data_IF_444135526965
#
_entry.id   IF_444135526965
#
_cell.length_a   1.000
_cell.length_b   1.000
_cell.length_c   1.000
_cell.angle_alpha   90.00
_cell.angle_beta   90.00
_cell.angle_gamma   90.00
#
_symmetry.space_group_name_H-M   'P 1'
#
loop_
_entity.id
_entity.type
_entity.pdbx_description
1 polymer ?
#
# COMPACT_ATOMS: atom_id res chain seq x y z
N UNK A 1 28.12 22.37 5.25
CA UNK A 1 26.53 22.23 4.39
C UNK A 1 25.38 21.52 4.89
N UNK A 2 24.33 22.58 5.01
CA UNK A 2 23.60 22.09 5.84
C UNK A 2 22.74 21.04 5.48
N UNK A 3 22.40 20.04 6.67
CA UNK A 3 21.42 18.86 6.20
C UNK A 3 20.12 18.74 5.40
N UNK A 4 19.91 19.83 4.95
CA UNK A 4 18.97 20.15 3.62
C UNK A 4 19.43 20.13 2.25
N UNK A 5 20.53 20.70 2.14
CA UNK A 5 21.41 20.54 1.24
C UNK A 5 22.25 18.91 0.97
N UNK A 6 22.74 18.62 1.88
CA UNK A 6 22.76 17.11 1.63
C UNK A 6 21.95 15.87 0.97
N UNK A 7 20.59 16.13 1.96
CA UNK A 7 19.35 15.78 1.45
C UNK A 7 18.81 15.38 0.14
N UNK A 8 19.30 16.70 -0.32
CA UNK A 8 19.18 17.31 -1.91
C UNK A 8 19.76 16.59 -2.94
N UNK A 9 21.15 16.43 -2.23
CA UNK A 9 22.52 16.14 -2.97
C UNK A 9 22.13 14.32 -3.25
N UNK A 10 21.76 13.74 -1.93
CA UNK A 10 21.57 12.48 -1.73
C UNK A 10 20.70 11.97 -2.46
N UNK A 11 19.31 12.55 -2.73
CA UNK A 11 17.68 12.19 -2.87
C UNK A 11 18.35 12.45 -4.58
N UNK A 12 19.04 13.58 -5.59
CA UNK A 12 19.48 13.81 -6.91
C UNK A 12 19.92 12.47 -6.99
N UNK A 13 21.22 12.16 -6.30
CA UNK A 13 22.38 10.96 -7.01
C UNK A 13 21.71 9.40 -6.72
N UNK A 14 20.56 9.29 -5.51
CA UNK A 14 20.34 8.05 -5.95
C UNK A 14 18.75 8.06 -6.13
N UNK A 15 18.15 8.65 -6.11
CA UNK A 15 16.45 8.55 -6.24
C UNK A 15 15.99 9.57 -7.78
N UNK A 16 17.11 9.33 -8.86
CA UNK A 16 16.91 9.84 -10.56
C UNK A 16 15.73 10.68 -10.49
N UNK A 17 14.77 11.24 -11.11
CA UNK A 17 13.93 11.90 -10.87
C UNK A 17 12.88 11.02 -12.47
N UNK A 18 13.76 10.31 -13.19
CA UNK A 18 13.03 9.69 -14.08
C UNK A 18 12.66 8.37 -13.87
N UNK A 19 13.36 7.92 -12.96
CA UNK A 19 13.23 6.54 -12.45
C UNK A 19 11.72 6.80 -11.39
N UNK A 20 11.87 7.58 -10.60
CA UNK A 20 10.15 8.26 -9.79
C UNK A 20 9.27 8.47 -10.63
N UNK A 21 9.58 9.07 -12.04
CA UNK A 21 8.17 9.34 -12.87
C UNK A 21 8.09 7.94 -12.87
N UNK A 22 8.75 7.09 -13.53
CA UNK A 22 8.53 6.00 -14.49
C UNK A 22 7.76 4.81 -13.22
N UNK A 23 8.22 4.70 -11.86
CA UNK A 23 7.57 3.88 -10.74
C UNK A 23 5.75 4.76 -10.87
N UNK A 24 5.87 6.28 -10.34
CA UNK A 24 5.01 6.97 -10.65
C UNK A 24 3.48 6.62 -11.21
N UNK A 25 4.37 6.42 -13.08
CA UNK A 25 3.34 6.23 -14.16
C UNK A 25 2.68 4.32 -13.95
N UNK A 26 3.82 3.93 -13.42
CA UNK A 26 3.19 2.47 -13.22
C UNK A 26 2.29 2.11 -12.07
N UNK A 27 1.87 3.22 -11.16
CA UNK A 27 1.59 2.99 -9.83
C UNK A 27 0.33 3.87 -10.74
N UNK A 28 -0.02 4.79 -11.35
CA UNK A 28 -1.07 5.44 -12.03
C UNK A 28 -1.92 4.67 -13.28
N UNK A 29 -0.82 3.55 -13.44
CA UNK A 29 -1.63 2.32 -14.78
C UNK A 29 -1.98 1.05 -14.36
N UNK A 30 -1.54 1.05 -12.57
CA UNK A 30 -1.85 -0.56 -11.82
C UNK A 30 -3.51 -0.48 -12.43
N UNK A 31 -3.31 -1.78 -12.59
CA UNK A 31 -5.27 -2.54 -12.50
C UNK A 31 -4.57 -4.15 -12.24
N UNK A 32 -5.97 -4.52 -11.39
CA UNK A 32 -6.26 -5.88 -11.18
C UNK A 32 -6.03 -6.95 -12.57
N UNK A 33 -5.27 -7.87 -12.43
CA UNK A 33 -5.36 -8.68 -13.42
C UNK A 33 -5.58 -10.05 -13.70
N UNK A 34 -6.27 -10.74 -13.99
CA UNK A 34 -7.23 -12.24 -14.01
C UNK A 34 -7.40 -12.36 -12.85
N UNK A 35 -8.37 -11.17 -11.80
CA UNK A 35 -8.56 -11.28 -10.46
C UNK A 35 -7.94 -11.88 -9.54
N UNK A 36 -6.29 -11.57 -9.97
CA UNK A 36 -4.81 -11.88 -8.68
C UNK A 36 -5.01 -10.42 -7.84
N UNK A 37 -5.46 -10.77 -6.79
CA UNK A 37 -5.93 -9.22 -6.06
C UNK A 37 -4.45 -9.33 -4.82
N UNK A 38 -4.49 -10.32 -4.52
CA UNK A 38 -2.70 -10.12 -3.81
C UNK A 38 -2.00 -9.95 -4.54
N UNK A 39 -1.86 -10.23 -6.06
CA UNK A 39 -0.11 -9.85 -6.51
C UNK A 39 -0.55 -8.14 -7.20
N UNK A 40 -2.26 -7.77 -7.00
CA UNK A 40 -1.98 -6.16 -7.21
C UNK A 40 -1.83 -5.92 -5.90
N UNK A 41 -2.23 -6.21 -4.89
CA UNK A 41 -1.89 -5.05 -3.25
C UNK A 41 -0.66 -5.33 -3.22
N UNK A 42 0.03 -6.55 -3.17
CA UNK A 42 1.59 -6.60 -2.99
C UNK A 42 2.32 -5.07 -4.24
N UNK A 43 1.83 -5.47 -5.07
CA UNK A 43 2.46 -4.50 -6.55
C UNK A 43 2.22 -3.00 -6.22
N UNK A 44 1.08 -2.57 -5.50
CA UNK A 44 0.42 -1.46 -5.26
C UNK A 44 1.41 -1.09 -4.08
N UNK A 45 1.62 -1.97 -2.94
CA UNK A 45 2.18 -1.42 -1.79
C UNK A 45 3.64 -1.50 -2.35
N UNK A 46 4.79 -2.61 -2.85
CA UNK A 46 5.67 -2.21 -3.16
C UNK A 46 5.95 -0.49 -4.24
N UNK A 47 5.28 -0.10 -4.95
CA UNK A 47 5.39 0.76 -5.78
C UNK A 47 5.31 1.93 -5.02
N UNK A 48 3.68 2.46 -4.00
CA UNK A 48 3.52 3.36 -2.99
C UNK A 48 4.86 3.95 -2.41
N UNK A 49 5.36 2.78 -1.67
CA UNK A 49 6.95 2.71 -0.69
C UNK A 49 8.32 3.38 -1.61
N UNK A 50 7.74 3.11 -2.93
CA UNK A 50 9.15 3.78 -3.90
C UNK A 50 8.69 5.09 -4.74
N UNK A 51 7.25 5.70 -4.14
CA UNK A 51 6.95 7.28 -4.86
C UNK A 51 7.23 8.35 -3.37
N UNK A 52 8.15 9.01 -3.65
CA UNK A 52 8.08 9.65 -2.47
C UNK A 52 6.72 11.01 -2.26
N UNK A 53 6.47 11.50 -3.07
CA UNK A 53 5.38 12.22 -3.13
C UNK A 53 4.31 11.74 -3.19
N UNK A 54 3.72 10.68 -3.20
CA UNK A 54 2.98 9.91 -2.64
C UNK A 54 2.96 9.25 -1.50
N UNK A 55 3.82 9.28 -0.67
CA UNK A 55 4.14 8.58 0.53
C UNK A 55 3.09 9.64 1.34
N UNK A 56 3.09 10.98 1.56
CA UNK A 56 2.45 11.54 2.30
C UNK A 56 1.04 11.62 2.46
N UNK A 57 0.43 12.44 1.42
CA UNK A 57 -0.93 12.63 1.48
C UNK A 57 -1.80 10.66 1.08
N UNK A 58 -2.01 10.34 2.36
CA UNK A 58 -2.65 9.38 2.08
C UNK A 58 -4.21 8.91 1.57
N UNK A 59 -4.77 10.22 1.05
CA UNK A 59 -5.93 9.98 0.17
C UNK A 59 -5.47 10.04 -1.15
N UNK A 60 -4.51 10.47 -1.55
CA UNK A 60 -3.97 10.29 -3.02
C UNK A 60 -3.42 8.73 -3.49
N UNK A 61 -2.93 7.94 -2.21
CA UNK A 61 -3.13 6.47 -2.32
C UNK A 61 -4.40 5.94 -2.02
N UNK A 62 -5.35 6.08 -1.57
CA UNK A 62 -6.44 5.49 -1.53
C UNK A 62 -7.41 6.17 -2.47
N UNK A 63 -7.15 6.58 -3.26
CA UNK A 63 -7.93 7.18 -4.72
C UNK A 63 -6.79 6.15 -5.88
N UNK A 64 -5.57 6.22 -5.63
CA UNK A 64 -4.51 5.41 -6.77
C UNK A 64 -4.83 3.91 -6.24
N UNK A 65 -5.30 3.59 -5.51
CA UNK A 65 -5.32 2.03 -5.08
C UNK A 65 -7.00 1.60 -5.44
N UNK A 66 -8.36 2.24 -5.16
CA UNK A 66 -8.91 2.59 -5.64
C UNK A 66 -9.71 2.56 -7.23
N UNK A 67 -8.91 3.41 -7.56
CA UNK A 67 -8.84 3.60 -9.54
C UNK A 67 -8.39 2.05 -9.98
N UNK A 68 -7.26 1.07 -9.33
CA UNK A 68 -7.01 0.32 -10.33
C UNK A 68 -7.84 -1.12 -9.98
N UNK A 69 -8.70 -1.19 -9.18
CA UNK A 69 -9.56 -2.03 -8.38
C UNK A 69 -11.11 -2.17 -9.94
N UNK A 70 -11.08 -3.69 -9.89
CA UNK A 70 -11.99 -3.76 -11.30
C UNK A 70 -13.48 -3.49 -10.31
N UNK A 71 -14.08 -3.49 -11.59
CA UNK A 71 -15.91 -2.57 -11.18
C UNK A 71 -16.50 -2.96 -10.64
N UNK A 72 -16.78 -4.42 -10.56
CA UNK A 72 -17.42 -5.20 -9.68
C UNK A 72 -16.93 -4.92 -8.11
N UNK A 73 -16.11 -4.29 -7.43
CA UNK A 73 -15.69 -4.13 -5.88
C UNK A 73 -15.23 -2.94 -6.05
N UNK A 74 -15.12 -1.87 -6.99
CA UNK A 74 -14.57 -0.40 -6.82
C UNK A 74 -15.68 -0.23 -6.01
N UNK A 75 -16.60 0.27 -6.46
CA UNK A 75 -18.14 0.71 -5.95
C UNK A 75 -18.21 0.54 -4.57
N UNK A 76 -18.20 -0.34 -3.69
CA UNK A 76 -18.51 -0.79 -2.43
C UNK A 76 -17.56 -0.24 -1.80
N UNK A 77 -15.95 -0.76 -1.98
CA UNK A 77 -15.04 0.01 -1.32
C UNK A 77 -14.67 1.53 -1.58
N UNK A 78 -14.95 2.08 -2.47
CA UNK A 78 -15.95 3.28 -2.21
C UNK A 78 -17.03 4.02 -1.62
N UNK A 79 -17.81 3.46 -1.39
CA UNK A 79 -18.94 3.32 -0.35
C UNK A 79 -18.34 3.47 0.90
N UNK A 80 -17.10 2.55 1.31
CA UNK A 80 -16.74 2.49 2.68
C UNK A 80 -15.87 3.27 3.29
N UNK A 81 -15.72 4.77 2.34
CA UNK A 81 -14.61 5.52 2.21
C UNK A 81 -13.43 5.29 3.24
N UNK A 82 -12.51 4.45 2.61
CA UNK A 82 -11.51 3.77 3.65
C UNK A 82 -10.35 5.03 3.78
N UNK A 83 -9.65 4.96 4.92
CA UNK A 83 -8.82 6.44 5.19
C UNK A 83 -7.55 5.81 4.90
N UNK A 84 -7.09 4.69 4.62
CA UNK A 84 -6.18 4.11 3.92
C UNK A 84 -6.05 3.02 3.06
N UNK A 85 -4.86 3.01 2.40
CA UNK A 85 -5.18 1.50 1.50
C UNK A 85 -5.45 0.34 2.39
N UNK A 86 -4.56 0.05 3.47
CA UNK A 86 -4.86 -1.13 4.13
C UNK A 86 -6.70 -1.47 4.83
N UNK A 87 -7.42 -0.24 5.05
CA UNK A 87 -8.40 -0.30 5.36
C UNK A 87 -9.20 -0.63 3.59
N UNK A 88 -9.12 0.04 2.65
CA UNK A 88 -9.34 -0.27 1.45
C UNK A 88 -8.96 -2.01 0.83
N UNK A 89 -8.13 -2.47 0.99
CA UNK A 89 -7.52 -4.05 1.13
C UNK A 89 -8.99 -4.91 1.96
N UNK A 90 -9.02 -4.16 3.83
CA UNK A 90 -9.58 -5.50 4.23
C UNK A 90 -10.94 -5.45 3.72
N UNK A 91 -11.53 -4.23 3.53
CA UNK A 91 -12.87 -3.93 2.81
C UNK A 91 -13.14 -4.64 1.75
N UNK A 92 -11.74 -4.54 0.50
CA UNK A 92 -11.68 -5.82 -0.67
C UNK A 92 -12.05 -7.24 -0.45
N UNK A 93 -11.31 -7.80 0.77
CA UNK A 93 -10.81 -8.82 1.55
C UNK A 93 -12.55 -9.27 2.24
N UNK A 94 -13.40 -8.32 2.53
CA UNK A 94 -14.20 -9.05 3.52
C UNK A 94 -15.63 -8.91 2.15
N UNK A 95 -15.27 -8.05 1.10
CA UNK A 95 -16.32 -8.13 0.20
C UNK A 95 -16.33 -9.44 -0.56
N UNK A 96 -14.99 -10.06 -0.82
CA UNK A 96 -14.92 -11.31 -1.69
C UNK A 96 -15.48 -12.89 -1.01
N UNK A 97 -14.97 -12.30 0.88
CA UNK A 97 -15.82 -13.26 1.33
C UNK A 97 -17.12 -13.41 1.56
N UNK A 98 -17.65 -12.15 1.55
CA UNK A 98 -19.10 -12.35 1.71
C UNK A 98 -20.11 -12.53 0.35
N UNK A 99 -19.10 -12.53 -1.34
CA UNK A 99 -19.50 -13.20 -1.98
C UNK A 99 -19.54 -14.61 -2.45
N UNK A 100 -18.77 -15.08 -1.89
CA UNK A 100 -18.26 -16.33 -1.36
C UNK A 100 -18.98 -17.34 -0.22
N UNK A 101 -19.85 -16.96 0.66
CA UNK A 101 -20.98 -16.98 1.50
C UNK A 101 -21.74 -16.95 0.74
N UNK A 102 -22.02 -15.74 -0.44
CA UNK A 102 -23.83 -15.97 -1.36
C UNK A 102 -23.48 -17.08 -1.78
N UNK A 103 -22.90 -17.42 -2.76
CA UNK A 103 -22.12 -18.10 -3.62
C UNK A 103 -22.44 -20.09 -3.13
N UNK A 104 -22.35 -19.77 -1.61
CA UNK A 104 -22.14 -21.02 -0.91
C UNK A 104 -23.55 -21.68 -0.83
N UNK A 105 -24.57 -19.78 -0.35
CA UNK A 105 -25.93 -20.30 -0.10
C UNK A 105 -26.60 -20.78 -1.07
N UNK A 106 -26.34 -21.45 -2.50
CA UNK A 106 -26.81 -22.46 -3.39
C UNK A 106 -26.66 -23.86 -2.73
N UNK A 107 -24.85 -23.75 -2.02
CA UNK A 107 -24.94 -25.26 -0.93
C UNK A 107 -24.59 -25.43 0.13
N UNK A 108 -25.83 -25.36 0.75
CA UNK A 108 -25.59 -25.43 2.00
C UNK A 108 -25.39 -26.82 2.66
N UNK A 109 -24.50 -27.83 3.30
CA UNK A 109 -23.81 -28.34 4.20
C UNK A 109 -22.02 -28.53 4.43
N UNK A 110 -22.48 -27.74 6.09
CA UNK A 110 -21.49 -28.56 6.90
C UNK A 110 -20.02 -27.38 7.23
N UNK A 111 -20.19 -27.19 8.68
CA UNK A 111 -19.07 -27.19 9.28
C UNK A 111 -18.47 -25.78 10.01
N UNK A 112 -19.00 -25.29 11.06
CA UNK A 112 -18.05 -24.24 11.86
C UNK A 112 -16.92 -24.53 12.82
N UNK A 113 -16.09 -23.66 12.93
CA UNK A 113 -15.07 -23.96 14.32
C UNK A 113 -13.88 -22.57 13.59
N UNK A 114 -13.78 -21.72 14.48
CA UNK A 114 -12.46 -20.37 14.64
C UNK A 114 -10.95 -20.83 15.27
N UNK A 115 -10.60 -19.35 15.44
CA UNK A 115 -9.86 -18.79 15.95
C UNK A 115 -7.97 -19.12 15.38
N UNK A 116 -7.39 -17.78 15.29
CA UNK A 116 -6.13 -17.53 15.51
C UNK A 116 -4.95 -18.48 15.66
N UNK A 117 -3.89 -17.42 14.78
CA UNK A 117 -2.39 -17.10 15.33
C UNK A 117 -1.94 -15.85 14.58
N UNK A 118 -1.28 -15.05 15.38
CA UNK A 118 -0.76 -13.59 15.07
C UNK A 118 0.34 -13.75 15.37
N UNK A 119 1.50 -14.54 15.18
CA UNK A 119 2.88 -13.98 15.05
C UNK A 119 3.49 -13.03 14.42
N UNK A 120 3.28 -11.42 15.37
CA UNK A 120 3.71 -10.92 15.10
C UNK A 120 5.80 -10.84 15.59
N UNK A 121 6.50 -11.14 14.16
CA UNK A 121 7.67 -11.12 14.47
C UNK A 121 8.48 -9.91 14.38
N UNK A 122 8.78 -9.27 15.02
CA UNK A 122 9.02 -7.74 14.73
C UNK A 122 10.28 -7.21 13.98
N UNK A 123 9.42 -7.13 13.13
CA UNK A 123 10.86 -6.72 11.69
C UNK A 123 12.06 -5.81 12.47
N UNK A 124 13.04 -6.25 12.08
CA UNK A 124 14.15 -5.48 11.80
C UNK A 124 13.57 -4.64 10.91
N UNK A 125 13.59 -3.17 11.23
CA UNK A 125 13.41 -1.83 10.79
C UNK A 125 14.78 -1.66 9.95
N UNK A 126 14.60 -2.36 8.83
CA UNK A 126 15.54 -2.05 7.67
C UNK A 126 15.34 -0.99 7.30
N UNK A 127 16.99 -0.09 7.74
CA UNK A 127 16.21 1.08 7.44
C UNK A 127 16.74 1.85 5.77
N UNK A 128 15.77 1.48 5.06
CA UNK A 128 15.36 1.85 3.65
C UNK A 128 15.89 3.12 3.70
N UNK A 129 15.95 3.76 2.20
CA UNK A 129 17.00 4.72 1.81
C UNK A 129 15.94 5.83 2.23
N UNK A 130 13.84 5.53 2.16
CA UNK A 130 13.26 6.76 2.52
C UNK A 130 13.54 7.22 3.69
N UNK A 131 14.05 5.72 4.70
CA UNK A 131 13.85 5.97 6.37
C UNK A 131 15.09 7.21 6.57
N UNK A 132 16.21 6.25 5.88
CA UNK A 132 17.15 7.47 6.23
C UNK A 132 17.21 8.35 5.97
N UNK A 133 16.55 9.15 4.51
CA UNK A 133 16.53 10.70 4.42
C UNK A 133 15.30 11.45 4.77
N UNK A 134 14.68 10.65 5.81
CA UNK A 134 13.94 11.13 6.07
C UNK A 134 13.84 11.24 8.10
N UNK A 135 15.09 10.72 8.55
CA UNK A 135 15.74 11.34 9.65
C UNK A 135 16.32 12.52 10.09
N UNK A 136 16.42 13.48 10.93
CA UNK A 136 16.69 14.59 11.17
C UNK A 136 17.89 14.42 12.10
N UNK A 137 19.08 14.74 11.83
CA UNK A 137 20.66 13.96 12.75
C UNK A 137 20.28 15.45 13.88
N UNK A 138 19.88 16.41 13.92
CA UNK A 138 19.84 17.48 14.79
C UNK A 138 19.50 16.29 16.10
N UNK A 139 18.83 15.07 15.98
CA UNK A 139 18.28 14.32 16.96
C UNK A 139 19.37 13.57 18.05
N UNK A 140 20.71 13.72 17.34
CA UNK A 140 22.02 12.96 18.04
C UNK A 140 22.89 14.04 18.27
N UNK A 141 22.35 15.25 18.29
CA UNK A 141 23.37 16.55 18.96
C UNK A 141 23.29 16.78 20.42
N UNK A 142 22.50 15.68 21.23
CA UNK A 142 22.55 16.20 22.26
C UNK A 142 22.83 14.92 23.50
N UNK A 143 24.14 14.63 23.33
CA UNK A 143 25.05 14.03 23.87
C UNK A 143 26.26 14.46 23.48
#
# INVERSE_FOLDING_TARGET
>A
MPWTEMKQLMTAEFCPIEEVQRMEHKLWSLKIKEYNILAYNQRFNELALMCPRMIKPERVKVDAYIRGLSGNIKGEVTSSKPANPSEAENVEAAIATERARHANVVNDARGYGPVRGQDAALAARECTFAVFIKCDPTAFLWY
#
